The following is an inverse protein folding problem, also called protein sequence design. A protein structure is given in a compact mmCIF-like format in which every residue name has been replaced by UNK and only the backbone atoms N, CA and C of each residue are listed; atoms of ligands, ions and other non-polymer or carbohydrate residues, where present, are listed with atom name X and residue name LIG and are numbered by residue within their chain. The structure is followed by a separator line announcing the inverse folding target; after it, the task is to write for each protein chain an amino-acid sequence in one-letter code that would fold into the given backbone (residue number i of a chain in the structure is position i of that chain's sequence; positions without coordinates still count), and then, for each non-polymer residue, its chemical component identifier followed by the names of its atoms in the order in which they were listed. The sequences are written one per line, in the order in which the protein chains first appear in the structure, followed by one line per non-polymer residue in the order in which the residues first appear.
data_IF_348651399203
#
_entry.id   IF_348651399203
#
_cell.length_a   1.000
_cell.length_b   1.000
_cell.length_c   1.000
_cell.angle_alpha   90.00
_cell.angle_beta   90.00
_cell.angle_gamma   90.00
#
_symmetry.space_group_name_H-M   'P 1'
#
loop_
_entity.id
_entity.type
_entity.pdbx_description
1 polymer ?
#
# COMPACT_ATOMS: atom_id res chain seq x y z
N UNK A 1 14.31 -65.37 9.35
CA UNK A 1 14.68 -64.04 9.28
C UNK A 1 13.61 -63.19 9.84
N UNK A 2 13.54 -62.17 10.18
CA UNK A 2 12.14 -61.30 10.86
C UNK A 2 11.55 -60.94 9.69
N UNK A 3 10.59 -60.89 10.22
CA UNK A 3 9.43 -59.75 8.94
C UNK A 3 8.00 -59.47 10.00
N UNK A 4 8.57 -59.13 11.40
CA UNK A 4 6.81 -57.99 11.40
C UNK A 4 6.67 -56.68 11.10
N UNK A 5 5.25 -56.70 10.43
CA UNK A 5 5.01 -55.79 10.12
C UNK A 5 4.54 -54.42 10.91
N UNK A 6 4.82 -53.27 10.71
CA UNK A 6 4.99 -52.62 11.32
C UNK A 6 3.31 -51.72 10.57
N UNK A 7 2.60 -51.12 11.54
CA UNK A 7 1.22 -50.06 10.99
C UNK A 7 1.93 -48.85 11.38
N UNK A 8 0.88 -47.41 10.71
CA UNK A 8 1.16 -46.29 11.37
C UNK A 8 2.15 -45.12 10.87
N UNK A 9 1.99 -44.25 10.16
CA UNK A 9 2.44 -43.42 10.16
C UNK A 9 1.00 -42.45 9.41
N UNK A 10 -0.05 -41.76 10.16
CA UNK A 10 -0.74 -40.83 9.47
C UNK A 10 0.08 -39.62 8.81
N UNK A 11 0.61 -39.58 7.95
CA UNK A 11 1.09 -37.93 7.23
C UNK A 11 0.06 -36.98 7.52
N UNK A 12 -0.39 -36.42 9.40
CA UNK A 12 -0.82 -35.12 9.51
C UNK A 12 0.13 -33.88 8.31
N UNK A 13 -0.51 -33.16 7.43
CA UNK A 13 0.22 -32.23 6.39
C UNK A 13 0.71 -31.31 7.73
N UNK A 14 1.76 -30.50 7.33
CA UNK A 14 2.44 -29.76 8.26
C UNK A 14 0.91 -28.45 8.36
N UNK A 15 0.76 -28.52 9.88
CA UNK A 15 -0.38 -27.63 10.19
C UNK A 15 0.22 -25.58 9.41
N UNK A 16 -0.63 -25.91 8.84
CA UNK A 16 -0.53 -24.08 8.42
C UNK A 16 -0.70 -23.29 9.82
N UNK A 17 0.88 -22.85 9.70
CA UNK A 17 1.16 -21.58 10.86
C UNK A 17 0.34 -20.74 10.63
N UNK A 18 -0.93 -20.51 11.51
CA UNK A 18 -2.04 -19.63 11.88
C UNK A 18 -0.70 -18.59 12.03
N UNK A 19 -0.43 -17.64 10.86
CA UNK A 19 -0.12 -16.73 10.70
C UNK A 19 -1.16 -15.86 11.46
N UNK A 20 -1.32 -14.85 12.31
CA UNK A 20 -2.05 -13.60 12.74
C UNK A 20 -2.72 -13.13 12.06
N UNK A 21 -3.94 -13.41 11.26
CA UNK A 21 -4.56 -12.82 10.04
C UNK A 21 -5.34 -11.67 10.72
N UNK A 22 -4.04 -11.02 10.62
CA UNK A 22 -4.76 -9.48 10.89
C UNK A 22 -4.45 -8.44 9.94
N UNK A 23 -5.18 -7.46 9.09
CA UNK A 23 -4.63 -7.15 8.07
C UNK A 23 -3.72 -5.75 9.13
N UNK A 24 -2.82 -5.55 8.18
CA UNK A 24 -1.84 -4.03 8.88
C UNK A 24 -2.03 -3.24 7.93
N UNK A 25 -1.88 -1.83 8.28
CA UNK A 25 -1.69 -0.40 7.70
C UNK A 25 -0.12 -0.33 8.21
N UNK A 26 0.88 -0.39 7.02
CA UNK A 26 2.18 0.23 6.63
C UNK A 26 2.05 1.60 6.02
N UNK A 27 2.60 2.41 6.96
CA UNK A 27 2.54 3.56 6.03
C UNK A 27 4.68 3.55 6.14
N UNK A 28 4.99 4.38 4.73
CA UNK A 28 6.24 4.14 4.55
C UNK A 28 6.21 6.16 3.96
N UNK A 29 6.84 6.93 4.65
CA UNK A 29 7.69 7.77 3.92
C UNK A 29 9.15 7.78 3.19
N UNK A 30 9.36 8.03 2.07
CA UNK A 30 10.85 7.84 1.33
C UNK A 30 11.51 8.68 1.21
N UNK A 31 12.22 9.30 2.21
CA UNK A 31 13.11 10.10 2.14
C UNK A 31 14.20 10.56 0.94
N UNK A 32 15.11 10.15 0.97
CA UNK A 32 16.41 9.96 -0.04
C UNK A 32 17.02 8.93 -0.33
N UNK A 33 17.51 8.87 -1.37
CA UNK A 33 19.02 8.03 -1.80
C UNK A 33 20.06 9.09 -1.39
N UNK A 34 21.02 8.55 -1.30
CA UNK A 34 22.65 8.61 -0.83
C UNK A 34 23.70 7.77 -2.11
N UNK A 35 24.33 8.33 -2.46
CA UNK A 35 25.36 8.47 -3.14
C UNK A 35 25.04 7.02 -4.56
N UNK A 36 23.96 6.94 -4.66
CA UNK A 36 23.43 6.35 -5.75
C UNK A 36 24.05 5.68 -7.08
N UNK A 37 24.10 4.80 -8.11
CA UNK A 37 24.97 4.36 -9.12
C UNK A 37 24.61 5.23 -10.40
N UNK A 38 25.53 5.82 -10.97
CA UNK A 38 25.41 6.26 -12.10
C UNK A 38 25.05 4.81 -13.34
N UNK A 39 23.81 5.64 -14.08
CA UNK A 39 23.59 4.86 -15.12
C UNK A 39 23.65 5.94 -16.70
N UNK A 40 23.48 6.82 -16.32
CA UNK A 40 23.58 7.88 -17.41
C UNK A 40 25.34 8.13 -17.99
N UNK A 41 25.79 8.63 -19.52
CA UNK A 41 27.37 8.64 -19.57
C UNK A 41 27.39 10.19 -19.20
N UNK A 42 26.08 11.28 -18.80
CA UNK A 42 26.95 12.09 -18.27
C UNK A 42 27.25 12.33 -16.59
N UNK A 43 27.42 11.15 -15.89
CA UNK A 43 28.13 10.66 -15.03
C UNK A 43 26.83 10.94 -13.92
N UNK A 44 25.79 10.80 -14.11
CA UNK A 44 24.66 11.04 -13.20
C UNK A 44 23.26 9.96 -13.33
N UNK A 45 22.03 9.98 -12.70
CA UNK A 45 21.56 9.64 -12.86
C UNK A 45 19.82 10.19 -12.80
N UNK A 46 18.80 10.02 -12.98
CA UNK A 46 17.18 10.32 -12.85
C UNK A 46 16.42 9.10 -12.25
N UNK A 47 17.29 8.88 -10.40
CA UNK A 47 16.63 7.65 -10.19
C UNK A 47 15.07 7.76 -9.98
N UNK A 48 14.47 7.36 -9.57
CA UNK A 48 12.91 6.78 -9.16
C UNK A 48 12.52 5.53 -8.04
N UNK A 49 11.86 5.42 -7.60
CA UNK A 49 11.72 4.16 -6.38
C UNK A 49 10.11 3.01 -6.97
N UNK A 50 10.58 2.37 -6.81
CA UNK A 50 9.06 1.11 -6.92
C UNK A 50 8.98 0.61 -5.78
N UNK A 51 8.14 0.01 -4.85
CA UNK A 51 7.74 -0.85 -3.88
C UNK A 51 6.80 -1.88 -4.57
N UNK A 52 7.20 -2.56 -4.28
CA UNK A 52 6.77 -4.22 -4.87
C UNK A 52 6.52 -5.27 -3.57
N UNK A 53 5.04 -5.60 -3.15
CA UNK A 53 4.62 -6.55 -2.55
C UNK A 53 3.70 -7.77 -3.16
N UNK A 54 4.22 -9.01 -2.61
CA UNK A 54 3.85 -10.13 -3.11
C UNK A 54 4.44 -9.80 -4.62
N UNK A 55 5.12 -9.49 -5.22
CA UNK A 55 5.50 -9.16 -6.84
C UNK A 55 4.49 -8.32 -7.15
N UNK A 56 3.62 -7.74 -6.69
CA UNK A 56 2.69 -6.62 -7.69
C UNK A 56 3.50 -5.36 -6.91
N UNK A 57 3.48 -4.16 -8.65
CA UNK A 57 3.61 -2.95 -7.60
C UNK A 57 2.78 -2.14 -7.05
N UNK A 58 2.91 -1.47 -5.92
CA UNK A 58 2.23 -1.00 -5.04
C UNK A 58 2.46 0.17 -5.20
N UNK A 59 3.50 1.06 -5.50
CA UNK A 59 3.91 2.46 -5.16
C UNK A 59 5.35 2.65 -6.05
N UNK A 60 5.13 3.83 -7.04
CA UNK A 60 6.37 4.16 -7.70
C UNK A 60 6.61 6.04 -7.38
N UNK A 61 7.59 5.76 -7.30
CA UNK A 61 7.85 7.87 -6.58
C UNK A 61 8.45 8.28 -8.07
N UNK A 62 8.11 9.74 -7.56
CA UNK A 62 8.39 10.80 -8.93
C UNK A 62 10.22 10.51 -9.01
N UNK A 63 10.21 10.46 -10.09
CA UNK A 63 11.44 10.59 -11.04
C UNK A 63 12.32 12.26 -10.25
N UNK A 64 13.96 12.14 -10.13
CA UNK A 64 14.50 12.87 -9.49
C UNK A 64 15.33 13.11 -10.63
N UNK A 65 15.41 14.20 -11.92
CA UNK A 65 16.45 14.35 -12.82
C UNK A 65 17.73 14.44 -11.92
N UNK A 66 19.07 14.09 -12.83
CA UNK A 66 20.16 13.83 -12.60
C UNK A 66 20.92 14.26 -11.04
N UNK A 67 20.54 13.46 -10.03
CA UNK A 67 21.03 13.74 -8.83
C UNK A 67 21.27 12.38 -8.13
N UNK A 68 22.08 11.83 -7.90
CA UNK A 68 22.83 10.56 -7.19
C UNK A 68 22.08 10.79 -5.76
N UNK A 69 22.05 11.93 -5.22
CA UNK A 69 21.29 11.98 -4.16
C UNK A 69 20.26 12.85 -3.78
N UNK A 70 19.26 11.44 -4.33
CA UNK A 70 17.95 12.23 -4.90
C UNK A 70 17.21 12.69 -3.50
N UNK A 71 16.21 13.43 -3.43
CA UNK A 71 15.53 14.28 -2.26
C UNK A 71 14.01 13.81 -2.31
N UNK A 72 13.16 12.94 -2.13
CA UNK A 72 11.67 12.83 -2.58
C UNK A 72 10.85 13.17 -1.64
N UNK A 73 10.86 12.70 -0.61
CA UNK A 73 10.22 12.97 0.65
C UNK A 73 8.34 12.58 0.37
N UNK A 74 8.51 11.69 0.13
CA UNK A 74 7.28 11.05 -0.87
C UNK A 74 6.66 9.91 0.05
N UNK A 75 5.05 9.71 0.71
CA UNK A 75 4.70 9.03 1.49
C UNK A 75 3.34 8.11 0.78
N UNK A 76 3.33 6.94 1.32
CA UNK A 76 2.52 6.29 0.71
C UNK A 76 2.09 5.46 1.82
N UNK A 77 0.95 5.04 1.97
CA UNK A 77 0.37 3.72 2.83
C UNK A 77 -0.23 2.87 2.32
N UNK A 78 0.10 1.30 2.45
CA UNK A 78 0.04 0.13 2.13
C UNK A 78 -1.28 -0.48 3.15
N UNK A 79 -1.42 -1.12 2.75
CA UNK A 79 -2.62 -2.61 3.32
C UNK A 79 -1.91 -3.69 3.28
N UNK A 80 -1.25 -4.78 4.24
CA UNK A 80 -0.39 -5.86 3.89
C UNK A 80 -1.12 -6.74 5.10
N UNK A 81 -1.58 -8.03 4.24
CA UNK A 81 -2.74 -9.16 4.51
C UNK A 81 -1.29 -10.00 5.75
N UNK A 82 0.12 -10.14 5.08
CA UNK A 82 0.61 -11.02 5.95
C UNK A 82 1.99 -10.59 6.06
N UNK A 83 2.89 -10.40 7.23
CA UNK A 83 3.57 -10.03 6.76
C UNK A 83 5.44 -10.73 7.09
N UNK A 84 4.80 -12.03 6.89
CA UNK A 84 5.63 -13.22 6.27
C UNK A 84 6.27 -12.44 4.67
N UNK A 85 5.89 -12.01 3.98
CA UNK A 85 5.84 -11.09 2.72
C UNK A 85 6.78 -9.63 3.03
N UNK A 86 7.95 -9.69 2.32
CA UNK A 86 8.88 -8.39 2.59
C UNK A 86 8.35 -7.77 1.25
N UNK A 87 8.40 -5.88 2.00
CA UNK A 87 8.29 -5.14 0.76
C UNK A 87 9.80 -5.27 -0.37
N UNK A 88 9.79 -5.04 -1.07
CA UNK A 88 10.54 -5.30 -2.10
C UNK A 88 10.52 -3.91 -2.60
N UNK A 89 12.16 -3.29 -2.54
CA UNK A 89 12.28 -1.83 -3.08
C UNK A 89 13.37 -1.95 -3.88
N UNK A 90 13.17 -1.36 -4.84
CA UNK A 90 14.26 -1.09 -6.43
C UNK A 90 13.98 0.26 -6.23
N UNK A 91 15.05 0.55 -7.17
CA UNK A 91 15.51 2.11 -7.86
C UNK A 91 15.72 1.56 -9.28
N UNK A 92 15.36 2.69 -10.03
CA UNK A 92 15.86 2.25 -11.51
C UNK A 92 16.01 4.37 -11.96
N UNK A 93 16.81 4.53 -12.78
CA UNK A 93 17.27 5.27 -13.64
C UNK A 93 16.19 5.08 -14.60
N UNK A 94 15.89 6.26 -15.02
CA UNK A 94 14.54 6.62 -15.55
C UNK A 94 15.47 7.17 -17.46
N UNK A 95 15.10 6.44 -18.31
CA UNK A 95 15.65 6.60 -19.72
C UNK A 95 14.32 6.80 -20.59
N UNK A 96 14.26 8.11 -21.59
CA UNK A 96 13.13 8.13 -22.15
C UNK A 96 13.55 7.42 -23.46
N UNK A 97 11.98 6.54 -23.69
CA UNK A 97 12.03 6.02 -25.29
C UNK A 97 12.94 4.83 -25.06
N UNK A 98 13.21 4.09 -23.80
CA UNK A 98 14.07 3.45 -23.10
C UNK A 98 13.95 2.36 -22.23
N UNK A 99 14.30 1.01 -21.98
CA UNK A 99 13.97 0.77 -21.16
C UNK A 99 14.76 1.01 -19.78
N UNK A 100 14.71 1.67 -18.45
CA UNK A 100 15.15 1.98 -17.61
C UNK A 100 15.94 1.28 -16.49
N UNK A 101 17.19 1.91 -16.44
CA UNK A 101 18.28 1.30 -15.96
C UNK A 101 17.95 0.73 -14.34
N UNK A 102 18.50 -0.62 -14.49
CA UNK A 102 18.27 -0.81 -12.70
C UNK A 102 19.82 0.01 -12.15
N UNK A 103 19.23 0.32 -10.81
CA UNK A 103 19.90 0.68 -9.93
C UNK A 103 20.24 0.38 -8.86
N UNK A 104 19.59 -1.17 -8.57
CA UNK A 104 19.64 -1.76 -6.97
C UNK A 104 18.68 -1.83 -6.35
N UNK A 105 18.19 -3.02 -5.55
CA UNK A 105 17.24 -3.18 -4.77
C UNK A 105 17.49 -3.44 -3.11
N UNK A 106 16.70 -3.76 -2.59
CA UNK A 106 16.54 -4.37 -1.05
C UNK A 106 15.31 -4.73 -0.36
N UNK A 107 15.27 -5.94 0.48
CA UNK A 107 14.28 -6.19 0.60
C UNK A 107 13.77 -5.76 2.17
N UNK A 108 12.83 -5.02 2.61
CA UNK A 108 12.47 -4.79 3.97
C UNK A 108 11.75 -6.01 4.68
N UNK A 109 11.94 -6.43 5.42
CA UNK A 109 11.35 -7.88 5.97
C UNK A 109 10.05 -7.33 7.44
N UNK A 110 8.81 -6.87 6.93
CA UNK A 110 8.22 -6.31 8.03
C UNK A 110 8.02 -7.33 8.92
N UNK A 111 8.09 -8.15 9.28
CA UNK A 111 8.13 -9.03 10.93
C UNK A 111 8.81 -8.75 11.68
N UNK A 112 10.16 -7.78 10.99
CA UNK A 112 11.33 -7.59 11.95
C UNK A 112 10.46 -6.26 12.75
N UNK A 113 9.81 -5.58 12.27
CA UNK A 113 9.61 -4.05 11.95
C UNK A 113 8.61 -4.30 13.70
N UNK A 114 8.93 -2.96 14.44
CA UNK A 114 8.42 -2.73 15.78
C UNK A 114 7.23 -2.02 14.91
N UNK A 115 5.55 -2.45 15.87
CA UNK A 115 4.71 -1.90 15.67
C UNK A 115 4.28 -1.00 16.17
N UNK A 116 3.21 0.28 15.84
CA UNK A 116 2.85 1.45 16.56
C UNK A 116 3.70 2.16 16.32
N UNK A 117 5.29 2.34 16.18
CA UNK A 117 6.03 3.74 15.88
C UNK A 117 6.11 3.99 14.64
N UNK A 118 6.92 5.00 14.51
CA UNK A 118 7.10 5.45 13.11
C UNK A 118 9.31 5.31 13.77
N UNK A 119 9.65 4.36 12.44
CA UNK A 119 11.15 3.82 12.63
C UNK A 119 11.86 4.14 11.33
N UNK A 120 12.79 4.79 11.78
CA UNK A 120 13.95 4.89 10.40
C UNK A 120 14.57 3.94 9.72
N UNK A 121 14.68 3.87 8.48
CA UNK A 121 14.89 2.60 8.00
C UNK A 121 16.02 2.84 7.15
N UNK A 122 17.48 2.15 7.08
CA UNK A 122 18.07 2.48 6.07
C UNK A 122 18.70 1.26 5.48
N UNK A 123 18.43 1.47 4.17
CA UNK A 123 18.45 0.21 3.18
C UNK A 123 19.58 0.13 2.31
N UNK A 124 20.66 -0.54 2.56
CA UNK A 124 21.73 -0.78 1.32
C UNK A 124 21.57 -1.20 -0.12
N UNK A 125 21.40 -0.88 -0.87
CA UNK A 125 21.29 -1.38 -2.20
C UNK A 125 21.92 -2.64 -2.84
N UNK A 126 21.86 -3.54 -3.18
CA UNK A 126 22.14 -4.36 -4.41
C UNK A 126 21.56 -5.10 -5.30
N UNK A 127 23.01 -5.83 -6.23
CA UNK A 127 22.68 -6.17 -7.43
C UNK A 127 22.86 -7.30 -7.18
N UNK A 128 22.10 -8.69 -7.42
CA UNK A 128 22.57 -9.91 -7.34
C UNK A 128 23.78 -10.64 -8.60
N UNK A 129 23.86 -9.88 -9.73
CA UNK A 129 24.79 -10.13 -10.34
C UNK A 129 26.14 -9.30 -10.10
N UNK A 130 25.83 -8.37 -9.05
CA UNK A 130 26.63 -7.63 -9.24
C UNK A 130 27.25 -7.50 -7.43
N UNK A 131 27.47 -8.40 -6.54
CA UNK A 131 27.06 -8.34 -5.36
C UNK A 131 28.16 -6.88 -4.64
N UNK A 132 29.61 -7.51 -5.06
CA UNK A 132 30.15 -6.43 -4.75
C UNK A 132 30.64 -4.93 -4.96
N UNK A 133 29.42 -4.38 -6.34
CA UNK A 133 29.14 -2.71 -6.39
C UNK A 133 28.58 -2.32 -5.79
N UNK A 134 29.13 -1.19 -5.07
CA UNK A 134 28.69 -0.18 -3.77
C UNK A 134 27.48 0.12 -5.18
N UNK A 135 25.76 0.03 -4.66
CA UNK A 135 24.82 1.12 -5.80
C UNK A 135 24.12 2.12 -4.73
N UNK A 136 24.91 2.74 -3.80
CA UNK A 136 24.20 3.15 -2.90
C UNK A 136 22.99 2.64 -1.65
N UNK A 137 22.50 4.14 -0.64
CA UNK A 137 21.44 3.67 0.50
C UNK A 137 20.27 4.33 -0.11
N UNK A 138 19.07 3.77 0.18
CA UNK A 138 17.76 4.44 0.65
C UNK A 138 17.57 4.81 2.09
N UNK A 139 17.00 6.18 2.46
CA UNK A 139 16.56 6.26 3.65
C UNK A 139 15.03 6.61 3.70
N UNK A 140 14.11 5.53 4.57
CA UNK A 140 12.90 5.53 4.60
C UNK A 140 12.59 6.21 6.39
N UNK A 141 11.13 6.12 6.34
CA UNK A 141 10.71 6.21 7.74
C UNK A 141 9.44 5.42 7.37
N UNK A 142 9.05 4.03 8.47
CA UNK A 142 8.20 3.35 8.21
C UNK A 142 7.71 3.11 9.68
N UNK A 143 6.14 3.20 9.59
CA UNK A 143 5.24 2.55 10.79
C UNK A 143 4.71 1.56 10.49
N UNK A 144 4.31 0.39 11.15
CA UNK A 144 3.22 -0.92 11.15
C UNK A 144 2.61 -0.54 12.09
N UNK A 145 1.28 -0.96 11.35
CA UNK A 145 0.03 -0.38 12.46
C UNK A 145 -1.32 -1.77 12.16
N UNK A 146 -1.13 -2.71 13.15
CA UNK A 146 -2.31 -3.63 13.33
C UNK A 146 -3.44 -2.95 13.02
N UNK A 147 -4.77 -3.39 11.55
CA UNK A 147 -5.19 -2.84 11.55
C UNK A 147 -6.93 -4.16 12.62
N UNK A 148 -7.16 -3.71 13.63
CA UNK A 148 -8.11 -4.43 14.50
C UNK A 148 -9.50 -4.29 13.12
N UNK A 149 -9.93 -5.44 12.84
CA UNK A 149 -10.96 -5.93 12.07
C UNK A 149 -11.93 -6.31 13.32
N UNK A 150 -13.19 -5.61 13.62
CA UNK A 150 -14.41 -6.13 14.36
C UNK A 150 -14.80 -6.39 12.54
N UNK A 151 -14.99 -8.18 12.35
CA UNK A 151 -15.84 -8.60 11.23
C UNK A 151 -17.04 -7.35 10.52
N UNK A 152 -16.87 -6.55 9.66
CA UNK A 152 -17.78 -5.65 8.94
C UNK A 152 -18.53 -6.96 7.61
N UNK A 153 -19.63 -7.84 8.56
CA UNK A 153 -20.60 -8.25 8.18
C UNK A 153 -21.99 -7.80 7.73
N UNK A 154 -21.83 -7.26 6.52
CA UNK A 154 -23.41 -7.01 5.67
C UNK A 154 -23.42 -5.97 5.35
N UNK A 155 -24.12 -4.89 3.97
CA UNK A 155 -24.90 -5.65 2.76
C UNK A 155 -24.07 -4.85 2.10
N UNK A 156 -24.30 -5.57 0.76
CA UNK A 156 -23.99 -5.17 -0.36
C UNK A 156 -25.56 -5.62 -1.02
N UNK A 157 -26.90 -5.03 -0.74
CA UNK A 157 -27.68 -5.23 -1.42
C UNK A 157 -27.99 -4.49 -2.98
N UNK A 158 -27.93 -4.99 -3.48
CA UNK A 158 -28.27 -4.94 -5.04
C UNK A 158 -29.62 -4.95 -5.04
N UNK A 159 -30.23 -3.45 -5.06
CA UNK A 159 -31.19 -3.32 -5.64
C UNK A 159 -31.53 -3.93 -6.96
N UNK A 160 -32.48 -4.70 -7.28
CA UNK A 160 -32.64 -4.94 -8.37
C UNK A 160 -34.11 -3.88 -8.84
N UNK A 161 -33.95 -3.79 -9.94
CA UNK A 161 -35.16 -2.50 -10.99
C UNK A 161 -35.88 -4.28 -11.00
N UNK A 162 -37.48 -4.21 -10.77
CA UNK A 162 -38.74 -4.73 -11.61
C UNK A 162 -39.97 -3.81 -10.93
N UNK A 163 -40.49 -2.98 -11.70
CA UNK A 163 -42.12 -2.43 -11.43
C UNK A 163 -42.86 -3.90 -11.20
N UNK A 164 -44.31 -3.39 -10.51
CA UNK A 164 -45.23 -3.97 -10.75
C UNK A 164 -46.26 -2.67 -9.54
N UNK A 165 -46.90 -1.94 -9.86
CA UNK A 165 -48.50 -1.82 -10.57
C UNK A 165 -49.70 -1.79 -9.21
N UNK A 166 -50.03 -1.20 -8.86
CA UNK A 166 -51.67 -1.38 -8.30
C UNK A 166 -52.10 -0.24 -7.67
N UNK A 167 -52.98 0.84 -7.80
CA UNK A 167 -53.63 1.79 -7.25
C UNK A 167 -54.77 1.13 -6.00
N UNK A 168 -54.18 2.05 -5.13
CA UNK A 168 -55.73 2.51 -4.10
C UNK A 168 -55.20 3.39 -3.45
N UNK A 169 -56.44 4.62 -3.65
CA UNK A 169 -56.55 5.56 -2.46
C UNK A 169 -55.77 6.22 -1.47
N UNK A 170 -56.12 7.62 -1.19
CA UNK A 170 -56.36 8.32 -0.02
C UNK A 170 -56.55 8.21 1.07
N UNK A 171 -56.26 8.52 2.23
CA UNK A 171 -56.48 10.05 2.74
C UNK A 171 -56.02 10.90 3.57
N UNK A 172 -56.09 12.16 3.91
CA UNK A 172 -54.84 13.23 5.10
C UNK A 172 -54.99 12.38 6.54
N UNK A 173 -54.55 12.75 7.51
CA UNK A 173 -53.78 14.33 7.43
C UNK A 173 -53.32 14.38 8.75
N UNK A 174 -52.59 15.10 9.38
CA UNK A 174 -52.77 16.10 10.08
C UNK A 174 -51.33 16.76 10.91
N UNK A 175 -51.66 18.37 10.54
CA UNK A 175 -50.77 19.60 11.88
C UNK A 175 -49.33 19.26 11.60
N UNK A 176 -48.79 20.65 11.13
CA UNK A 176 -47.18 21.11 11.74
C UNK A 176 -48.04 21.93 12.52
N UNK A 177 -46.88 22.43 14.00
CA UNK A 177 -46.08 23.35 13.92
C UNK A 177 -44.62 23.42 14.46
N UNK A 178 -43.68 23.32 14.55
CA UNK A 178 -42.43 24.57 14.69
C UNK A 178 -41.82 25.58 13.81
N UNK A 179 -41.79 26.65 13.99
CA UNK A 179 -41.22 27.72 13.73
C UNK A 179 -39.58 27.20 13.09
N UNK A 180 -38.91 28.36 12.09
CA UNK A 180 -37.86 28.88 12.29
C UNK A 180 -37.91 30.66 10.88
N UNK A 181 -38.21 31.75 11.22
CA UNK A 181 -38.26 32.75 10.13
C UNK A 181 -37.05 33.13 10.02
N UNK A 182 -36.66 33.35 9.37
CA UNK A 182 -35.59 34.47 9.15
C UNK A 182 -36.08 35.62 7.83
N UNK A 183 -35.41 36.84 8.61
CA UNK A 183 -36.11 38.29 8.02
C UNK A 183 -35.42 38.44 6.59
N UNK A 184 -36.10 39.52 5.91
CA UNK A 184 -36.44 40.20 4.55
C UNK A 184 -35.44 40.13 3.74
N UNK A 185 -35.86 40.05 2.52
CA UNK A 185 -35.11 41.18 1.11
C UNK A 185 -36.38 41.76 0.85
N UNK A 186 -36.01 43.44 0.93
CA UNK A 186 -36.68 43.90 0.00
C UNK A 186 -35.23 44.73 -1.10
N UNK A 187 -35.52 44.73 -2.49
CA UNK A 187 -35.29 45.31 -3.15
C UNK A 187 -36.30 45.98 -4.08
N UNK A 188 -37.08 47.14 -3.31
CA UNK A 188 -37.76 47.67 -4.50
C UNK A 188 -37.38 47.76 -5.93
N UNK A 189 -38.60 47.85 -6.96
CA UNK A 189 -38.81 48.28 -8.69
C UNK A 189 -38.53 46.99 -9.51
N UNK A 190 -40.04 46.34 -10.22
CA UNK A 190 -40.65 47.01 -10.82
C UNK A 190 -39.30 47.27 -11.93
N UNK A 191 -39.46 46.60 -13.04
CA UNK A 191 -40.76 46.78 -14.53
C UNK A 191 -40.41 44.98 -14.85
#
# INVERSE_FOLDING_TARGET
MLGMGAPCSSGVPPERSIHSSGMYKLEIELKRGNNLAVRDRGGSSDPYVKFKLAGKEVFRSKTIHKNLNPVWEEKTTLVVDCLSEPLYVKVFDYDFGLQDDFMGSAYLYLESLEQQRMIPVTLALKDPHHPDQDLGTLELAVNLTPKDSPVEERRDSTVRMSADYSSQFSVFAFLSPNQLIWYPQDPQKRV
#
